data_IF_022880925078
#
_entry.id   IF_022880925078
#
_cell.length_a   1.000
_cell.length_b   1.000
_cell.length_c   1.000
_cell.angle_alpha   90.00
_cell.angle_beta   90.00
_cell.angle_gamma   90.00
#
_symmetry.space_group_name_H-M   'P 1'
#
loop_
_entity.id
_entity.type
_entity.pdbx_description
1 polymer ?
#
# COMPACT_ATOMS: atom_id res chain seq x y z
N UNK A 1 43.97 45.09 -23.13
CA UNK A 1 44.52 44.62 -21.94
C UNK A 1 43.23 43.45 -21.61
N UNK A 2 43.49 42.31 -22.07
CA UNK A 2 42.36 41.35 -21.43
C UNK A 2 43.50 40.26 -20.33
N UNK A 3 42.18 40.27 -19.30
CA UNK A 3 42.66 39.42 -18.28
C UNK A 3 41.45 38.13 -18.08
N UNK A 4 42.20 36.91 -18.22
CA UNK A 4 41.85 35.85 -18.49
C UNK A 4 41.78 35.35 -16.91
N UNK A 5 40.57 34.67 -16.47
CA UNK A 5 40.75 33.78 -15.34
C UNK A 5 39.74 32.28 -15.91
N UNK A 6 40.65 31.58 -15.92
CA UNK A 6 40.28 29.47 -16.05
C UNK A 6 38.92 29.59 -15.20
N UNK A 7 38.30 28.04 -15.46
CA UNK A 7 37.15 27.90 -14.93
C UNK A 7 37.85 26.31 -13.82
N UNK A 8 37.06 26.59 -12.83
CA UNK A 8 37.62 25.92 -11.62
C UNK A 8 36.94 24.25 -11.60
N UNK A 9 37.71 23.28 -11.41
CA UNK A 9 37.73 22.06 -11.49
C UNK A 9 37.67 21.53 -10.37
N UNK A 10 36.09 20.69 -9.83
CA UNK A 10 36.70 20.25 -8.62
C UNK A 10 36.62 18.65 -8.72
N UNK A 11 37.38 18.31 -8.50
CA UNK A 11 37.72 16.73 -8.02
C UNK A 11 38.11 16.45 -7.07
N UNK A 12 37.23 15.72 -6.39
CA UNK A 12 37.14 15.19 -5.20
C UNK A 12 36.93 13.33 -5.46
N UNK A 13 38.11 12.26 -5.19
CA UNK A 13 38.18 10.69 -5.46
C UNK A 13 36.86 10.25 -4.49
N UNK A 14 37.15 9.48 -4.99
CA UNK A 14 35.93 8.43 -4.45
C UNK A 14 36.89 7.33 -3.18
N UNK A 15 36.36 6.97 -1.77
CA UNK A 15 36.74 5.42 -1.08
C UNK A 15 35.57 5.60 -0.57
N UNK A 16 34.68 4.56 -0.45
CA UNK A 16 35.07 3.24 -0.70
C UNK A 16 33.45 2.17 -0.31
N UNK A 17 34.27 1.03 -1.21
CA UNK A 17 32.73 -0.03 -0.09
C UNK A 17 32.80 -0.45 1.02
N UNK A 18 31.39 -0.66 1.60
CA UNK A 18 30.97 -1.41 2.50
C UNK A 18 30.05 -2.44 1.76
N UNK A 19 30.85 -3.61 1.42
CA UNK A 19 29.85 -5.10 1.27
C UNK A 19 29.08 -4.97 2.81
N UNK A 20 28.19 -4.82 3.14
CA UNK A 20 27.77 -5.80 3.90
C UNK A 20 27.28 -6.66 3.40
N UNK A 21 27.82 -8.11 3.93
CA UNK A 21 27.25 -8.71 4.13
C UNK A 21 26.41 -9.18 4.63
N UNK A 22 24.88 -8.88 4.01
CA UNK A 22 23.39 -9.34 4.88
C UNK A 22 23.63 -10.42 4.60
N UNK A 23 23.64 -11.78 5.33
CA UNK A 23 23.24 -13.07 5.90
C UNK A 23 21.59 -13.17 5.67
N UNK A 24 21.50 -14.16 4.19
CA UNK A 24 19.80 -14.58 4.79
C UNK A 24 19.44 -14.75 5.83
N UNK A 25 18.67 -14.00 6.12
CA UNK A 25 17.54 -13.92 7.41
C UNK A 25 16.46 -15.10 6.44
N UNK A 26 16.53 -16.42 6.53
CA UNK A 26 16.23 -17.43 6.83
C UNK A 26 15.56 -17.29 8.21
N UNK A 27 14.23 -16.67 8.71
CA UNK A 27 13.58 -17.23 10.37
C UNK A 27 12.20 -16.68 9.75
N UNK A 28 10.72 -17.49 9.41
CA UNK A 28 10.07 -18.44 10.35
C UNK A 28 9.32 -16.96 11.24
N UNK A 29 8.05 -17.21 10.79
CA UNK A 29 6.68 -17.06 11.36
C UNK A 29 5.75 -18.26 10.80
N UNK A 30 5.38 -18.73 11.76
CA UNK A 30 4.14 -20.20 11.31
C UNK A 30 2.89 -19.10 11.41
N UNK A 31 2.37 -18.89 10.25
CA UNK A 31 0.59 -18.40 10.17
C UNK A 31 0.27 -19.24 9.40
N UNK A 32 -1.06 -19.55 9.96
CA UNK A 32 -2.40 -19.65 9.18
C UNK A 32 -2.51 -20.47 8.51
N UNK A 33 -3.37 -21.75 8.70
CA UNK A 33 -3.35 -22.67 7.35
C UNK A 33 -3.97 -22.49 5.92
N UNK A 34 -3.38 -22.73 5.20
CA UNK A 34 -4.06 -22.61 3.61
C UNK A 34 -5.48 -23.21 3.53
N UNK A 35 -6.90 -22.98 3.02
CA UNK A 35 -7.96 -23.15 2.83
C UNK A 35 -8.48 -22.65 1.41
N UNK A 36 -8.95 -23.56 0.14
CA UNK A 36 -9.35 -23.85 -0.94
C UNK A 36 -8.75 -23.28 -2.20
N UNK A 37 -8.60 -24.05 -2.91
CA UNK A 37 -8.42 -24.66 -4.72
C UNK A 37 -8.06 -23.89 -5.58
N UNK A 38 -7.24 -22.55 -5.21
CA UNK A 38 -6.11 -21.37 -5.41
C UNK A 38 -5.21 -20.95 -4.24
N UNK A 39 -3.93 -21.90 -4.97
CA UNK A 39 -2.66 -21.73 -3.62
C UNK A 39 -2.24 -20.51 -3.49
N UNK A 40 -3.08 -19.26 -3.40
CA UNK A 40 -2.36 -18.02 -2.70
C UNK A 40 -3.05 -17.90 -1.44
N UNK A 41 -2.26 -16.60 -0.86
CA UNK A 41 -2.46 -16.04 0.29
C UNK A 41 -2.81 -14.50 0.09
N UNK A 42 -4.00 -13.89 0.51
CA UNK A 42 -4.15 -12.59 0.75
C UNK A 42 -2.79 -11.97 2.03
N UNK A 43 -2.41 -11.06 1.88
CA UNK A 43 -1.99 -10.20 2.63
C UNK A 43 -2.14 -8.79 2.47
N UNK A 44 -2.77 -8.21 3.06
CA UNK A 44 -3.02 -6.12 3.27
C UNK A 44 -1.87 -6.07 4.16
N UNK A 45 -1.40 -5.01 4.47
CA UNK A 45 -0.84 -3.76 4.85
C UNK A 45 -0.52 -2.69 5.16
N UNK A 46 -0.26 -1.76 6.06
CA UNK A 46 -0.48 -0.19 6.07
C UNK A 46 0.97 0.41 5.22
N UNK A 47 1.11 0.80 4.23
CA UNK A 47 2.12 1.66 4.03
C UNK A 47 2.43 2.60 5.02
N UNK A 48 4.09 2.98 5.45
CA UNK A 48 4.14 3.59 6.55
C UNK A 48 4.45 5.00 6.19
N UNK A 49 4.75 5.11 3.95
CA UNK A 49 4.68 6.28 3.66
C UNK A 49 6.06 6.98 4.67
N UNK A 50 7.00 6.36 4.93
CA UNK A 50 8.04 7.05 5.19
C UNK A 50 8.83 7.80 4.98
N UNK A 51 8.92 9.23 5.87
CA UNK A 51 9.41 10.40 5.33
C UNK A 51 8.51 11.31 4.54
N UNK A 52 7.35 10.81 4.04
CA UNK A 52 6.46 11.74 3.17
C UNK A 52 5.24 12.63 4.40
N UNK A 53 4.51 13.25 3.93
CA UNK A 53 3.57 14.49 4.04
C UNK A 53 2.19 13.22 5.11
N UNK A 54 2.25 11.67 4.42
CA UNK A 54 0.97 10.77 4.70
C UNK A 54 1.82 10.01 5.49
N UNK A 55 3.02 9.91 5.65
CA UNK A 55 3.71 8.74 7.19
C UNK A 55 2.77 8.64 8.19
N UNK A 56 2.39 7.23 8.45
CA UNK A 56 1.70 6.72 9.64
C UNK A 56 2.80 6.33 10.67
N UNK A 57 2.76 7.28 11.94
CA UNK A 57 3.89 7.11 13.03
C UNK A 57 4.15 5.96 13.71
N UNK A 58 3.20 5.10 13.70
CA UNK A 58 2.63 3.98 14.61
C UNK A 58 2.69 2.69 13.76
N UNK A 59 2.66 2.97 12.02
CA UNK A 59 3.08 2.03 11.07
C UNK A 59 4.73 1.53 11.37
N UNK A 60 4.78 0.17 11.69
CA UNK A 60 6.07 -0.62 11.46
C UNK A 60 6.81 0.13 10.31
N UNK A 61 7.75 -0.39 10.63
CA UNK A 61 8.96 0.53 9.62
C UNK A 61 9.09 -0.40 8.45
N UNK A 62 8.86 -1.77 8.34
CA UNK A 62 9.28 -3.03 7.68
C UNK A 62 7.90 -3.40 7.43
N UNK A 63 6.63 -2.65 7.38
CA UNK A 63 5.40 -2.85 6.89
C UNK A 63 5.50 -3.39 5.20
N UNK A 64 4.95 -4.66 5.09
CA UNK A 64 5.03 -4.88 3.66
C UNK A 64 3.98 -6.43 3.69
N UNK A 65 3.50 -6.72 2.64
CA UNK A 65 2.85 -8.16 2.07
C UNK A 65 3.76 -9.35 3.14
N UNK A 66 5.07 -9.39 3.32
CA UNK A 66 5.65 -10.61 3.91
C UNK A 66 5.45 -10.49 5.76
N UNK A 67 6.01 -9.23 6.09
CA UNK A 67 5.37 -8.74 7.21
C UNK A 67 4.81 -7.49 7.52
N UNK A 68 2.96 -7.67 7.58
CA UNK A 68 1.80 -6.80 7.09
C UNK A 68 1.78 -6.09 8.69
N UNK A 69 2.02 -4.94 8.75
CA UNK A 69 1.46 -4.46 9.56
C UNK A 69 -0.23 -3.65 9.68
N UNK A 70 -0.92 -4.41 10.26
CA UNK A 70 -2.82 -4.27 10.05
C UNK A 70 -3.12 -3.09 10.91
N UNK A 71 -2.70 -2.62 11.54
CA UNK A 71 -3.65 -1.58 12.40
C UNK A 71 -2.77 -0.67 11.91
N UNK A 72 -3.28 0.77 12.16
CA UNK A 72 -2.81 2.19 12.23
C UNK A 72 -3.84 2.84 13.45
N UNK A 73 -3.40 4.05 13.81
CA UNK A 73 -4.43 5.05 14.72
C UNK A 73 -4.02 6.01 13.91
N UNK A 74 -4.79 6.61 13.03
CA UNK A 74 -4.94 7.91 12.52
C UNK A 74 -5.83 8.87 12.74
N UNK A 75 -4.76 10.21 12.93
CA UNK A 75 -5.57 11.66 12.92
C UNK A 75 -6.60 11.61 11.83
N UNK A 76 -7.18 12.70 12.29
CA UNK A 76 -8.39 12.94 11.14
C UNK A 76 -7.98 13.86 9.93
N UNK A 77 -8.12 13.07 8.75
CA UNK A 77 -8.04 14.09 7.67
C UNK A 77 -8.86 15.48 7.84
N UNK A 78 -7.31 16.03 7.28
CA UNK A 78 -8.05 17.64 6.99
C UNK A 78 -8.92 17.97 5.44
N UNK A 79 -10.06 18.54 5.97
CA UNK A 79 -11.33 18.42 5.52
C UNK A 79 -10.93 18.55 3.46
N UNK A 80 -10.82 17.80 2.60
CA UNK A 80 -11.36 18.20 1.19
C UNK A 80 -9.43 17.82 0.26
N UNK A 81 -8.54 17.20 1.61
CA UNK A 81 -7.52 17.19 1.04
C UNK A 81 -7.00 15.67 1.34
N UNK A 82 -6.00 14.90 0.75
CA UNK A 82 -5.51 14.01 0.78
C UNK A 82 -3.96 13.61 1.52
N UNK A 83 -4.27 14.78 2.76
CA UNK A 83 -3.12 14.50 3.71
C UNK A 83 -3.82 13.75 4.96
N UNK A 84 -2.78 13.14 5.78
CA UNK A 84 -3.41 12.60 6.78
C UNK A 84 -4.12 11.30 6.38
N UNK A 85 -3.90 10.56 5.26
CA UNK A 85 -4.79 9.43 4.59
C UNK A 85 -3.79 8.33 5.13
N UNK A 86 -4.68 6.94 4.87
CA UNK A 86 -3.33 5.84 4.61
C UNK A 86 -3.96 5.15 4.13
N UNK A 87 -2.21 4.51 3.15
CA UNK A 87 -2.34 4.02 2.21
C UNK A 87 -2.31 2.22 2.34
N UNK A 88 -3.68 1.62 2.22
CA UNK A 88 -3.41 -0.03 2.13
C UNK A 88 -2.96 -0.31 0.93
N UNK A 89 -2.05 -1.05 0.75
CA UNK A 89 -1.17 -1.99 0.17
C UNK A 89 -1.92 -3.54 0.03
N UNK A 90 -1.71 -3.90 -0.84
CA UNK A 90 -1.95 -5.50 -0.54
C UNK A 90 -1.30 -6.48 -1.71
N UNK A 91 -1.07 -7.47 -1.74
CA UNK A 91 -0.61 -8.44 -2.99
C UNK A 91 -1.06 -9.79 -2.46
N UNK A 92 -0.93 -10.82 -3.28
CA UNK A 92 -1.35 -12.19 -3.29
C UNK A 92 0.05 -12.74 -3.14
N UNK A 93 0.32 -13.77 -2.26
CA UNK A 93 1.44 -14.59 -2.34
C UNK A 93 0.97 -16.61 -2.52
N UNK A 94 1.93 -16.38 -3.34
CA UNK A 94 1.70 -18.74 -3.69
C UNK A 94 2.25 -19.32 -2.65
N UNK A 95 2.39 -20.55 -3.01
CA UNK A 95 2.57 -21.21 -2.20
C UNK A 95 4.17 -20.69 -1.28
N UNK A 96 4.81 -20.72 -2.38
CA UNK A 96 6.34 -20.56 -2.16
C UNK A 96 6.63 -19.26 -1.18
N UNK A 97 5.48 -18.58 -1.72
CA UNK A 97 5.74 -17.11 -0.73
C UNK A 97 6.04 -15.61 -1.89
N UNK A 98 6.25 -15.93 -3.30
CA UNK A 98 6.21 -15.31 -3.94
C UNK A 98 5.04 -14.57 -4.67
N UNK A 99 5.36 -12.85 -4.79
CA UNK A 99 3.84 -11.84 -5.01
C UNK A 99 3.14 -12.69 -6.70
N UNK A 100 2.27 -12.80 -6.41
CA UNK A 100 1.29 -13.02 -7.57
C UNK A 100 0.54 -11.68 -8.45
N UNK A 101 -0.18 -11.55 -9.17
CA UNK A 101 -1.04 -10.69 -9.26
C UNK A 101 -1.51 -9.99 -10.83
N UNK A 102 -0.73 -10.56 -11.78
CA UNK A 102 -0.86 -10.32 -13.13
C UNK A 102 -2.19 -11.25 -13.73
N UNK A 103 -3.02 -10.42 -13.91
CA UNK A 103 -4.61 -11.09 -14.68
C UNK A 103 -5.57 -11.50 -13.49
N UNK A 104 -4.92 -11.06 -12.12
CA UNK A 104 -5.91 -11.26 -11.12
C UNK A 104 -6.45 -10.17 -10.17
N UNK A 105 -8.19 -10.18 -10.37
CA UNK A 105 -8.61 -9.01 -10.42
C UNK A 105 -8.98 -8.90 -8.50
N UNK A 106 -8.85 -8.05 -7.92
CA UNK A 106 -9.15 -7.62 -6.49
C UNK A 106 -9.83 -6.87 -6.25
N UNK A 107 -10.94 -6.73 -4.89
CA UNK A 107 -11.27 -5.76 -4.79
C UNK A 107 -11.24 -4.97 -3.04
N UNK A 108 -11.24 -3.80 -2.80
CA UNK A 108 -11.26 -3.43 -1.72
C UNK A 108 -13.12 -3.18 -0.51
N UNK A 109 -13.33 -3.74 0.29
CA UNK A 109 -14.22 -2.98 0.83
C UNK A 109 -14.05 -2.08 2.27
N UNK A 110 -14.95 -0.94 2.44
CA UNK A 110 -14.21 -0.28 3.80
C UNK A 110 -15.30 -0.75 4.33
N UNK A 111 -16.07 -0.37 6.13
CA UNK A 111 -16.77 -0.30 6.73
C UNK A 111 -16.52 0.84 7.74
N UNK A 112 -17.11 1.56 8.82
CA UNK A 112 -17.10 2.26 9.22
C UNK A 112 -17.17 3.76 9.65
N UNK A 113 -16.10 4.44 9.79
CA UNK A 113 -16.29 6.01 10.06
C UNK A 113 -15.65 6.64 8.72
N UNK A 114 -14.52 5.79 7.77
CA UNK A 114 -13.81 6.38 6.84
C UNK A 114 -14.08 5.94 5.60
N UNK A 115 -14.10 6.16 4.73
CA UNK A 115 -14.27 5.81 3.04
C UNK A 115 -12.65 5.98 2.34
N UNK A 116 -13.18 5.07 1.20
CA UNK A 116 -12.03 4.98 0.56
C UNK A 116 -11.64 6.47 -0.85
N UNK A 117 -10.14 6.88 -1.00
CA UNK A 117 -10.62 8.26 -1.33
C UNK A 117 -9.66 7.89 -2.78
N UNK A 118 -9.26 6.73 -3.04
CA UNK A 118 -8.34 6.62 -4.48
C UNK A 118 -8.39 5.14 -4.58
N UNK A 119 -8.56 5.11 -5.88
CA UNK A 119 -8.66 3.70 -6.37
C UNK A 119 -8.01 2.99 -7.98
N UNK A 120 -6.43 2.82 -8.47
CA UNK A 120 -5.82 2.83 -7.28
C UNK A 120 -5.15 4.02 -6.57
N UNK A 121 -4.43 3.43 -5.38
CA UNK A 121 -3.76 4.39 -5.44
C UNK A 121 -2.93 5.45 -6.14
N UNK A 122 -2.50 6.59 -6.17
CA UNK A 122 -1.96 6.87 -7.30
C UNK A 122 -0.65 7.49 -6.61
N UNK A 123 0.39 6.36 -6.21
CA UNK A 123 1.92 6.09 -5.75
C UNK A 123 2.64 6.39 -6.96
N UNK A 124 3.01 7.65 -7.04
CA UNK A 124 3.78 7.74 -8.21
C UNK A 124 3.05 8.15 -9.82
N UNK A 125 2.68 8.87 -10.52
CA UNK A 125 2.52 9.46 -11.79
C UNK A 125 3.23 10.26 -11.95
N UNK A 126 4.75 10.52 -12.63
CA UNK A 126 5.18 11.71 -13.19
C UNK A 126 4.27 12.15 -14.21
N UNK A 127 3.48 13.35 -14.40
CA UNK A 127 2.68 14.11 -14.99
C UNK A 127 3.12 14.00 -16.38
N UNK A 128 3.65 13.12 -16.86
CA UNK A 128 4.04 13.01 -18.40
C UNK A 128 4.51 11.49 -18.74
N UNK A 129 3.72 10.52 -17.64
CA UNK A 129 3.86 9.22 -18.90
C UNK A 129 2.87 8.60 -19.83
N UNK A 130 3.50 8.55 -21.20
CA UNK A 130 1.94 8.49 -22.09
C UNK A 130 2.08 6.93 -22.03
N UNK A 131 0.73 6.90 -22.37
CA UNK A 131 -0.51 5.97 -21.92
C UNK A 131 -0.14 4.64 -22.17
N UNK A 132 1.81 3.70 -22.37
CA UNK A 132 1.82 2.31 -22.45
C UNK A 132 2.70 1.96 -21.64
N UNK A 133 2.65 2.84 -20.65
CA UNK A 133 3.76 2.57 -19.43
C UNK A 133 3.47 2.61 -17.81
N UNK A 134 2.53 2.53 -17.66
CA UNK A 134 1.51 3.87 -16.39
C UNK A 134 1.36 2.40 -15.41
N UNK A 135 2.40 2.46 -14.39
CA UNK A 135 2.29 1.71 -13.41
C UNK A 135 1.37 1.01 -12.34
N UNK A 136 0.22 0.60 -12.65
CA UNK A 136 -1.01 0.31 -12.42
C UNK A 136 -1.90 -0.55 -12.47
N UNK A 137 -3.02 -0.77 -12.06
CA UNK A 137 -4.29 -2.27 -12.38
C UNK A 137 -4.83 -1.19 -14.54
N UNK A 138 -5.31 -2.45 -14.92
CA UNK A 138 -5.65 -2.36 -16.19
C UNK A 138 -6.92 -1.47 -16.54
N UNK A 139 -7.38 -1.49 -15.05
CA UNK A 139 -8.43 -0.95 -14.56
C UNK A 139 -8.97 -0.95 -13.21
N UNK A 140 -9.23 -0.13 -13.01
CA UNK A 140 -9.87 0.50 -11.38
C UNK A 140 -11.36 1.00 -11.55
N UNK A 141 -12.20 0.64 -10.06
CA UNK A 141 -13.18 1.37 -9.94
C UNK A 141 -13.86 1.83 -8.66
N UNK A 142 -13.72 3.11 -8.57
CA UNK A 142 -14.39 3.07 -7.38
C UNK A 142 -15.67 3.37 -7.00
N UNK A 143 -16.85 2.82 -6.29
CA UNK A 143 -17.74 2.90 -5.65
C UNK A 143 -18.43 3.00 -4.70
N UNK A 144 -19.57 3.69 -4.45
CA UNK A 144 -20.48 3.83 -3.16
C UNK A 144 -21.59 2.87 -3.60
N UNK A 145 -21.34 2.30 -2.77
CA UNK A 145 -22.62 0.69 -2.80
C UNK A 145 -23.57 0.84 -1.88
N UNK A 146 -23.72 1.59 -1.05
CA UNK A 146 -24.75 1.73 0.10
C UNK A 146 -25.43 3.18 -0.57
N UNK A 147 -24.83 4.11 -1.09
CA UNK A 147 -25.44 4.89 -1.39
C UNK A 147 -25.43 6.99 -0.33
N UNK A 148 -24.64 6.49 0.45
CA UNK A 148 -24.61 7.52 1.55
C UNK A 148 -23.66 8.58 1.03
N UNK A 149 -23.30 8.57 0.06
CA UNK A 149 -22.29 9.33 -0.44
C UNK A 149 -20.77 9.34 -0.22
N UNK A 150 -20.23 8.20 -0.08
CA UNK A 150 -18.77 7.53 0.46
C UNK A 150 -18.86 6.19 -0.40
N UNK A 151 -17.32 6.49 -0.75
CA UNK A 151 -17.25 5.74 -1.77
C UNK A 151 -16.64 4.47 -0.42
N UNK A 152 -17.38 3.29 -0.82
CA UNK A 152 -16.85 1.82 0.11
C UNK A 152 -16.42 0.85 -0.72
N UNK A 153 -16.28 1.02 -2.11
CA UNK A 153 -15.93 0.10 -2.24
C UNK A 153 -14.86 -0.18 -3.80
N UNK A 154 -13.48 -0.80 -4.00
CA UNK A 154 -12.43 -0.26 -5.10
C UNK A 154 -12.07 -1.54 -5.63
N UNK A 155 -12.51 -1.78 -6.96
CA UNK A 155 -12.15 -2.81 -7.95
C UNK A 155 -10.73 -2.44 -8.42
N UNK A 156 -10.11 -3.48 -8.93
CA UNK A 156 -8.69 -3.53 -9.46
C UNK A 156 -8.61 -4.70 -10.37
N UNK A 157 -8.32 -4.70 -11.78
CA UNK A 157 -7.92 -5.60 -12.32
C UNK A 157 -7.04 -6.78 -12.29
N UNK A 158 -5.52 -6.00 -12.37
CA UNK A 158 -4.60 -6.71 -11.87
C UNK A 158 -3.28 -5.79 -11.73
N UNK A 159 -1.91 -5.83 -11.27
CA UNK A 159 -1.38 -4.72 -11.68
C UNK A 159 -0.48 -5.00 -12.47
N UNK A 160 -0.01 -4.00 -13.32
CA UNK A 160 1.32 -4.23 -14.41
C UNK A 160 2.54 -4.77 -14.00
N UNK A 161 3.11 -5.37 -13.83
CA UNK A 161 4.52 -6.02 -13.57
C UNK A 161 5.58 -4.64 -14.72
N UNK A 162 6.37 -4.13 -13.83
CA UNK A 162 7.69 -3.43 -13.89
C UNK A 162 8.59 -3.92 -15.46
N UNK A 163 8.47 -5.30 -15.05
CA UNK A 163 9.33 -6.30 -15.60
C UNK A 163 10.45 -6.73 -14.64
N UNK A 164 10.98 -6.17 -13.51
CA UNK A 164 11.48 -5.61 -12.59
C UNK A 164 11.43 -7.53 -11.10
N UNK A 165 11.44 -8.09 -11.96
CA UNK A 165 11.54 -9.72 -11.26
C UNK A 165 12.22 -9.81 -10.23
N UNK A 166 12.46 -9.17 -8.78
CA UNK A 166 14.10 -10.23 -7.74
C UNK A 166 14.89 -8.80 -7.75
N UNK A 167 13.81 -7.38 -7.43
CA UNK A 167 14.46 -6.49 -6.89
C UNK A 167 13.51 -6.45 -5.46
N UNK A 168 14.37 -6.41 -4.39
CA UNK A 168 13.89 -6.41 -3.12
C UNK A 168 12.98 -4.43 -3.17
N UNK A 169 11.99 -4.30 -4.21
CA UNK A 169 11.33 -3.01 -4.33
C UNK A 169 10.44 -2.69 -3.22
N UNK A 170 10.73 -1.18 -2.93
CA UNK A 170 9.84 -0.78 -1.79
C UNK A 170 8.95 -0.14 -2.06
N UNK A 171 7.82 -1.43 -1.95
CA UNK A 171 6.42 -1.28 -3.16
C UNK A 171 6.95 -0.89 -4.85
N UNK A 172 6.34 -1.74 -5.47
CA UNK A 172 6.45 -1.60 -6.55
C UNK A 172 6.04 -3.07 -7.62
N UNK A 173 6.06 -4.18 -7.11
CA UNK A 173 5.61 -5.41 -8.04
C UNK A 173 4.38 -6.29 -7.79
N UNK A 174 3.25 -6.81 -8.57
CA UNK A 174 2.29 -7.26 -8.15
C UNK A 174 1.24 -6.56 -6.84
N UNK A 175 1.45 -5.58 -6.53
CA UNK A 175 0.51 -4.72 -5.42
C UNK A 175 -0.59 -3.82 -6.08
N UNK A 176 -1.91 -3.94 -5.18
CA UNK A 176 -2.66 -3.41 -4.91
C UNK A 176 -2.85 -2.59 -4.11
N UNK A 177 -2.99 -1.11 -4.17
CA UNK A 177 -3.37 -0.27 -3.55
C UNK A 177 -4.62 0.82 -3.40
N UNK A 178 -4.60 0.88 -2.27
CA UNK A 178 -5.76 1.96 -2.01
C UNK A 178 -6.12 2.77 -0.45
N UNK A 179 -6.47 4.31 -0.96
CA UNK A 179 -6.34 5.09 0.09
C UNK A 179 -7.57 5.04 0.61
N UNK A 180 -7.34 5.47 2.47
CA UNK A 180 -8.63 5.44 2.86
C UNK A 180 -8.50 7.24 3.74
N UNK A 181 -9.32 7.76 4.14
CA UNK A 181 -9.46 8.82 5.07
C UNK A 181 -10.80 8.82 5.55
N UNK A 182 -10.89 10.05 6.56
CA UNK A 182 -11.60 10.26 7.19
C UNK A 182 -11.81 11.78 7.73
N UNK A 183 -12.18 12.39 6.28
CA UNK A 183 -12.59 14.35 6.35
C UNK A 183 -13.60 14.37 7.07
N UNK A 184 -14.24 13.72 7.76
CA UNK A 184 -16.13 13.85 8.45
C UNK A 184 -15.57 14.45 9.73
N UNK A 185 -13.93 13.81 10.62
CA UNK A 185 -14.10 13.99 11.69
C UNK A 185 -14.59 13.26 12.83
N UNK A 186 -15.17 11.95 12.45
CA UNK A 186 -15.69 11.17 12.70
C UNK A 186 -14.80 10.09 13.52
N UNK A 187 -14.61 10.19 14.70
CA UNK A 187 -14.16 9.20 15.65
C UNK A 187 -14.51 7.35 15.83
N UNK A 188 -13.40 6.56 15.57
CA UNK A 188 -14.00 5.54 15.11
C UNK A 188 -13.20 4.98 14.80
N UNK A 189 -13.72 2.90 14.19
CA UNK A 189 -12.81 1.93 13.65
C UNK A 189 -13.17 2.19 12.36
N UNK A 190 -12.41 2.22 11.30
CA UNK A 190 -12.53 1.69 10.09
C UNK A 190 -11.95 0.08 9.45
N UNK A 191 -13.02 -0.53 9.02
CA UNK A 191 -12.04 -1.98 8.55
C UNK A 191 -11.82 -1.43 7.09
N UNK A 192 -11.50 -2.09 6.47
CA UNK A 192 -11.28 -2.41 5.14
C UNK A 192 -10.46 -3.66 5.12
N UNK A 193 -11.45 -4.65 4.28
CA UNK A 193 -11.58 -6.18 3.69
C UNK A 193 -10.53 -5.49 2.13
N UNK A 194 -10.15 -6.49 1.74
CA UNK A 194 -9.49 -7.02 0.63
C UNK A 194 -9.41 -8.12 0.41
N UNK A 195 -9.42 -8.72 -1.01
CA UNK A 195 -8.51 -10.25 -1.43
C UNK A 195 -9.53 -10.26 -3.12
N UNK A 196 -9.08 -11.50 -2.94
CA UNK A 196 -9.39 -12.11 -4.64
C UNK A 196 -11.06 -11.63 -5.19
N UNK A 197 -11.49 -11.04 -6.54
CA UNK A 197 -12.21 -10.79 -6.91
C UNK A 197 -12.25 -11.19 -8.72
N UNK A 198 -12.07 -12.56 -9.06
CA UNK A 198 -12.13 -12.40 -10.72
C UNK A 198 -13.44 -12.12 -11.63
N UNK A 199 -13.93 -11.97 -11.09
CA UNK A 199 -15.32 -11.51 -11.68
C UNK A 199 -15.47 -10.22 -11.70
N UNK A 200 -15.33 -9.34 -11.07
CA UNK A 200 -14.76 -7.85 -10.88
C UNK A 200 -16.12 -7.10 -10.51
N UNK A 201 -16.86 -7.96 -9.66
CA UNK A 201 -18.30 -7.38 -9.03
C UNK A 201 -18.42 -7.32 -7.45
N UNK A 202 -17.22 -7.40 -6.89
CA UNK A 202 -17.48 -7.19 -5.45
C UNK A 202 -16.18 -7.92 -4.91
N UNK A 203 -15.82 -8.28 -3.25
CA UNK A 203 -15.01 -9.26 -2.83
C UNK A 203 -15.54 -10.40 -2.73
N UNK A 204 -15.17 -11.31 -3.49
CA UNK A 204 -15.70 -12.92 -3.41
C UNK A 204 -15.16 -13.70 -2.51
N UNK A 205 -16.26 -14.39 -2.17
CA UNK A 205 -16.79 -15.21 -0.51
C UNK A 205 -16.02 -16.10 -0.68
N UNK A 206 -15.32 -16.26 -1.76
CA UNK A 206 -13.73 -18.08 -1.35
C UNK A 206 -13.19 -18.03 -0.71
N UNK A 207 -12.94 -16.99 0.43
CA UNK A 207 -12.16 -16.79 1.58
C UNK A 207 -10.39 -16.14 1.47
N UNK A 208 -10.24 -15.88 0.18
CA UNK A 208 -8.83 -15.49 0.21
C UNK A 208 -9.13 -14.06 -0.23
N UNK A 209 -8.91 -13.88 1.33
CA UNK A 209 -9.09 -12.56 1.84
C UNK A 209 -8.23 -12.02 3.04
N UNK A 210 -7.54 -10.52 3.09
CA UNK A 210 -7.32 -10.05 4.50
C UNK A 210 -7.73 -8.60 4.97
N UNK A 211 -7.51 -7.98 5.83
CA UNK A 211 -7.84 -7.07 6.35
C UNK A 211 -7.19 -6.13 7.17
N UNK A 212 -6.94 -4.97 6.92
CA UNK A 212 -6.48 -3.58 7.97
C UNK A 212 -7.64 -3.13 8.98
N UNK A 213 -7.27 -2.42 9.67
CA UNK A 213 -8.04 -1.57 10.74
C UNK A 213 -7.34 -0.04 11.16
N UNK A 214 -7.95 0.63 10.72
CA UNK A 214 -7.78 2.33 10.82
C UNK A 214 -8.72 2.76 11.97
N UNK A 215 -8.01 3.25 13.34
CA UNK A 215 -8.95 3.65 14.10
C UNK A 215 -8.77 5.49 14.16
N UNK A 216 -9.92 6.07 13.95
CA UNK A 216 -9.79 7.18 13.23
C UNK A 216 -9.75 8.38 15.04
N UNK A 217 -9.00 9.65 14.95
CA UNK A 217 -9.47 10.04 16.34
C UNK A 217 -8.73 11.71 15.94
N UNK A 218 -8.95 12.87 17.13
CA UNK A 218 -8.97 13.99 17.08
C UNK A 218 -7.12 14.11 16.65
N UNK A 219 -6.25 13.62 17.70
CA UNK A 219 -5.11 14.02 17.77
C UNK A 219 -4.46 12.25 16.89
N UNK A 220 -4.95 11.61 16.62
CA UNK A 220 -3.73 10.33 16.29
C UNK A 220 -3.33 9.21 17.37
N UNK A 221 -3.90 9.47 18.72
CA UNK A 221 -3.79 9.03 19.98
C UNK A 221 -4.70 7.92 20.82
N UNK A 222 -5.66 8.13 20.65
CA UNK A 222 -6.83 7.12 21.01
C UNK A 222 -6.89 6.11 21.03
N UNK A 223 -6.17 5.49 21.85
CA UNK A 223 -5.89 4.33 21.69
C UNK A 223 -4.34 3.46 22.44
N UNK A 224 -3.61 4.44 22.88
CA UNK A 224 -2.02 4.24 23.53
C UNK A 224 -1.87 4.09 24.73
N UNK A 225 -3.01 2.37 25.06
CA UNK A 225 -2.35 1.24 25.89
C UNK A 225 -1.84 0.06 25.19
N UNK A 226 -1.41 -0.27 24.37
CA UNK A 226 -0.46 -1.04 23.02
C UNK A 226 0.57 -0.52 23.79
N UNK A 227 1.60 -0.60 24.69
CA UNK A 227 3.03 -0.36 25.04
C UNK A 227 3.61 -1.91 24.48
N UNK A 228 4.36 -1.40 23.36
CA UNK A 228 5.27 -2.83 22.81
C UNK A 228 6.33 -2.96 23.84
#
# INVERSE_FOLDING_TARGET
>A
MRITRKPLLVVALSAGMLATSATGALAYGSYGGYNGGDNFKAASYINNDRGTATNNVDVNDNSSCFAPDQYDMQKFSDAGTANRNVHNDACFLDSNGNKVGRGIGATYEARGVGFISACPDPDLTPATATRAATNGPEFSKLTDTNGDGRMDRCVQSSYQDRNQVGVNDAAGDFEYHARVNDNNAMAGDQDVKWGLDRELDGLDYRGINDSIKVTWSADGLAGSSYGW
#
